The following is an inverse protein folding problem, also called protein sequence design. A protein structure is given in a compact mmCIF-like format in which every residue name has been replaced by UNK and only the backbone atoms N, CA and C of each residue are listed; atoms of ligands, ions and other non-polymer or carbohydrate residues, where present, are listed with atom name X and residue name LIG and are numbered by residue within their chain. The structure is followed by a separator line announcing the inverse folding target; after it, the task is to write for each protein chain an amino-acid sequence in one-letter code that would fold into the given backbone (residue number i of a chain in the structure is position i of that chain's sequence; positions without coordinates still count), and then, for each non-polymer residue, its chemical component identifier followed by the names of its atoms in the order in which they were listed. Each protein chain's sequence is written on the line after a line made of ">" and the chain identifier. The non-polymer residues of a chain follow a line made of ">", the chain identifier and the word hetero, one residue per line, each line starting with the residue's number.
data_IF_613807117797
#
_entry.id   IF_613807117797
#
_cell.length_a   1.000
_cell.length_b   1.000
_cell.length_c   1.000
_cell.angle_alpha   90.00
_cell.angle_beta   90.00
_cell.angle_gamma   90.00
#
_symmetry.space_group_name_H-M   'P 1'
#
loop_
_entity.id
_entity.type
_entity.pdbx_description
1 polymer ?
#
# COMPACT_ATOMS: atom_id res chain seq x y z
N UNK A 1 -7.54 -1.01 43.52
CA UNK A 1 -8.28 0.00 42.35
C UNK A 1 -8.50 -1.66 41.07
N UNK A 2 -10.01 -1.64 40.70
CA UNK A 2 -10.37 -2.62 39.90
C UNK A 2 -10.62 -2.22 38.57
N UNK A 3 -9.34 -2.14 37.80
CA UNK A 3 -9.45 -1.82 36.17
C UNK A 3 -10.54 -2.45 35.24
N UNK A 4 -11.43 -1.41 35.34
CA UNK A 4 -12.58 -1.21 34.73
C UNK A 4 -12.06 -1.89 33.27
N UNK A 5 -12.38 -3.22 32.49
CA UNK A 5 -12.30 -3.62 31.49
C UNK A 5 -12.88 -3.28 30.61
N UNK A 6 -12.50 -2.55 29.68
CA UNK A 6 -13.38 -1.78 28.51
C UNK A 6 -14.39 -2.99 27.36
N UNK A 7 -15.31 -3.35 27.74
CA UNK A 7 -15.88 -4.23 26.73
C UNK A 7 -16.98 -3.58 25.03
N UNK A 8 -16.00 -4.15 24.54
CA UNK A 8 -17.26 -3.55 23.11
C UNK A 8 -18.25 -4.32 23.21
N UNK A 9 -19.10 -3.23 23.15
CA UNK A 9 -20.88 -3.90 22.98
C UNK A 9 -20.91 -3.96 21.41
N UNK A 10 -20.36 -3.49 20.66
CA UNK A 10 -20.11 -4.03 19.03
C UNK A 10 -20.44 -5.38 18.64
N UNK A 11 -21.27 -6.39 17.70
CA UNK A 11 -20.92 -7.57 17.35
C UNK A 11 -19.50 -7.82 16.95
N UNK A 12 -19.08 -9.38 16.93
CA UNK A 12 -18.01 -9.64 16.57
C UNK A 12 -17.76 -9.43 14.70
N UNK A 13 -18.81 -9.45 14.17
CA UNK A 13 -18.48 -8.98 13.18
C UNK A 13 -19.00 -7.57 12.76
N UNK A 14 -19.11 -6.75 13.47
CA UNK A 14 -18.67 -5.16 13.20
C UNK A 14 -17.51 -4.94 13.66
N UNK A 15 -16.98 -5.46 14.64
CA UNK A 15 -15.51 -5.33 15.23
C UNK A 15 -14.49 -5.66 13.68
N UNK A 16 -14.79 -6.94 13.13
CA UNK A 16 -14.44 -7.47 11.67
C UNK A 16 -14.47 -6.09 11.25
N UNK A 17 -15.17 -6.05 10.59
CA UNK A 17 -15.85 -4.93 9.59
C UNK A 17 -14.77 -3.56 9.53
N UNK A 18 -14.73 -3.16 11.12
CA UNK A 18 -14.06 -2.09 11.34
C UNK A 18 -12.83 -2.05 11.37
N UNK A 19 -12.50 -3.22 11.81
CA UNK A 19 -10.59 -3.64 11.32
C UNK A 19 -10.54 -3.70 10.05
N UNK A 20 -11.13 -4.02 8.82
CA UNK A 20 -10.99 -4.41 7.58
C UNK A 20 -10.98 -2.89 7.11
N UNK A 21 -11.88 -1.71 7.09
CA UNK A 21 -12.06 -0.50 6.63
C UNK A 21 -10.63 -0.22 7.44
N UNK A 22 -10.34 -0.59 8.43
CA UNK A 22 -8.68 0.63 9.17
C UNK A 22 -7.90 -0.08 7.97
N UNK A 23 -7.71 -1.76 7.62
CA UNK A 23 -6.69 -2.31 7.03
C UNK A 23 -6.56 -2.05 5.85
N UNK A 24 -7.73 -1.08 4.84
CA UNK A 24 -7.93 -0.93 3.23
C UNK A 24 -6.95 0.94 3.19
N UNK A 25 -7.54 1.43 4.69
CA UNK A 25 -7.33 2.76 4.70
C UNK A 25 -5.71 3.22 4.92
N UNK A 26 -4.96 1.83 5.30
CA UNK A 26 -3.78 1.38 5.78
C UNK A 26 -2.88 1.66 4.14
N UNK A 27 -3.71 0.23 4.05
CA UNK A 27 -2.90 0.08 2.25
C UNK A 27 -3.04 0.57 1.45
N UNK A 28 -4.09 1.90 1.60
CA UNK A 28 -4.09 2.57 0.19
C UNK A 28 -3.21 3.83 0.46
N UNK A 29 -2.82 3.90 2.18
CA UNK A 29 -1.45 4.74 2.29
C UNK A 29 -0.28 4.35 1.68
N UNK A 30 -0.34 2.82 1.99
CA UNK A 30 0.70 2.54 1.65
C UNK A 30 1.31 2.48 -0.21
N UNK A 31 -0.09 2.29 -0.72
CA UNK A 31 -0.14 1.94 -2.24
C UNK A 31 0.11 3.26 -3.33
N UNK A 32 -0.27 4.01 -2.52
CA UNK A 32 -0.19 6.09 -3.08
C UNK A 32 0.64 6.46 -2.21
N UNK A 33 1.16 6.67 -1.23
CA UNK A 33 2.46 6.91 -0.70
C UNK A 33 4.15 7.38 -1.05
N UNK A 34 3.73 6.38 -2.40
CA UNK A 34 5.15 6.35 -3.10
C UNK A 34 5.88 5.30 -2.50
N UNK A 35 7.06 5.01 -3.64
CA UNK A 35 7.86 3.71 -3.43
C UNK A 35 9.36 4.14 -3.95
N UNK A 36 10.42 3.07 -3.12
CA UNK A 36 11.68 3.19 -3.60
C UNK A 36 11.95 2.64 -4.98
N UNK A 37 13.19 3.28 -5.54
CA UNK A 37 13.63 2.51 -6.83
C UNK A 37 15.19 3.14 -6.87
N UNK A 38 16.08 2.41 -7.24
CA UNK A 38 17.47 3.18 -7.44
C UNK A 38 17.99 3.85 -6.34
N UNK A 39 17.47 3.81 -5.14
CA UNK A 39 17.55 4.88 -3.97
C UNK A 39 17.41 6.37 -4.25
N UNK A 40 16.03 6.31 -4.64
CA UNK A 40 15.17 6.94 -5.16
C UNK A 40 13.30 6.97 -4.57
N UNK A 41 12.95 8.19 -4.87
CA UNK A 41 11.50 7.99 -3.90
C UNK A 41 10.71 8.49 -5.24
N UNK A 42 10.01 7.96 -5.80
CA UNK A 42 8.72 7.87 -6.69
C UNK A 42 7.72 8.02 -5.73
N UNK A 43 6.74 8.73 -6.49
CA UNK A 43 5.46 9.14 -6.28
C UNK A 43 4.32 7.55 -6.93
N UNK A 44 3.70 7.26 -6.07
CA UNK A 44 2.90 6.04 -6.92
C UNK A 44 1.23 6.36 -6.35
N UNK A 45 0.64 7.43 -6.33
CA UNK A 45 -0.36 7.98 -6.54
C UNK A 45 -1.18 7.56 -8.10
N UNK A 46 -2.22 7.30 -8.36
CA UNK A 46 -2.87 6.81 -9.38
C UNK A 46 -2.38 7.52 -10.66
N UNK A 47 -2.11 8.73 -10.73
CA UNK A 47 -1.44 9.61 -11.70
C UNK A 47 -0.06 9.16 -12.22
N UNK A 48 0.45 8.49 -11.24
CA UNK A 48 2.06 8.70 -11.17
C UNK A 48 2.03 7.36 -11.61
N UNK A 49 1.11 6.42 -11.61
CA UNK A 49 1.17 5.00 -11.39
C UNK A 49 0.59 4.69 -13.14
N UNK A 50 -0.47 5.54 -13.90
CA UNK A 50 -0.49 5.81 -15.10
C UNK A 50 0.61 6.56 -15.62
N UNK A 51 1.21 7.73 -15.29
CA UNK A 51 2.59 8.17 -15.96
C UNK A 51 3.95 7.14 -16.20
N UNK A 52 3.87 6.33 -15.03
CA UNK A 52 4.75 5.39 -15.07
C UNK A 52 4.85 4.33 -16.04
N UNK A 53 3.20 3.59 -16.34
CA UNK A 53 3.11 2.87 -17.49
C UNK A 53 2.89 3.74 -18.91
N UNK A 54 2.52 4.23 -19.17
CA UNK A 54 2.78 5.54 -20.26
C UNK A 54 4.43 5.91 -21.08
N UNK A 55 5.15 6.18 -19.79
CA UNK A 55 6.41 6.20 -20.10
C UNK A 55 7.39 5.00 -20.39
N UNK A 56 7.01 3.61 -19.75
CA UNK A 56 7.70 2.64 -19.98
C UNK A 56 7.16 1.55 -21.48
N UNK A 57 6.05 2.32 -22.01
CA UNK A 57 5.64 1.86 -23.07
C UNK A 57 5.92 2.97 -24.10
N UNK A 58 6.10 3.88 -24.16
CA UNK A 58 6.79 5.01 -25.27
C UNK A 58 7.82 4.66 -25.80
N UNK A 59 8.79 4.08 -24.55
CA UNK A 59 10.48 3.62 -25.57
C UNK A 59 10.99 4.69 -25.43
N UNK A 60 10.95 6.07 -25.13
CA UNK A 60 11.81 7.17 -25.24
C UNK A 60 12.08 7.42 -23.27
N UNK A 61 13.49 8.20 -23.79
CA UNK A 61 13.70 8.98 -22.21
C UNK A 61 13.00 10.17 -22.45
N UNK A 62 13.21 10.24 -20.39
CA UNK A 62 11.91 10.77 -19.82
C UNK A 62 12.55 11.64 -19.12
N UNK A 63 12.92 13.21 -18.97
CA UNK A 63 12.65 14.02 -17.76
C UNK A 63 12.07 13.92 -16.32
N UNK A 64 12.17 13.05 -15.54
CA UNK A 64 11.29 12.86 -14.64
C UNK A 64 11.31 13.63 -12.84
N UNK A 65 10.44 14.50 -12.83
CA UNK A 65 10.48 15.03 -11.21
C UNK A 65 10.37 13.72 -10.21
N UNK A 66 10.99 13.62 -9.06
CA UNK A 66 11.02 12.56 -7.92
C UNK A 66 9.93 13.28 -7.52
N UNK A 67 9.56 12.50 -5.87
CA UNK A 67 9.06 13.16 -4.76
C UNK A 67 9.03 14.63 -4.27
N UNK A 68 10.82 13.94 -4.05
CA UNK A 68 11.61 15.11 -3.23
C UNK A 68 11.50 16.80 -4.31
N UNK A 69 11.18 16.77 -5.26
CA UNK A 69 11.10 17.91 -6.40
C UNK A 69 12.26 17.84 -7.47
N UNK A 70 13.48 16.68 -6.95
CA UNK A 70 14.45 16.76 -7.84
C UNK A 70 14.22 15.85 -9.08
N UNK A 71 15.12 15.88 -10.06
CA UNK A 71 14.93 15.99 -11.63
C UNK A 71 15.80 14.61 -12.04
N UNK A 72 15.41 13.44 -12.65
CA UNK A 72 16.68 12.52 -12.87
C UNK A 72 15.90 12.36 -14.58
N UNK A 73 16.81 11.76 -15.09
CA UNK A 73 16.51 11.93 -16.80
C UNK A 73 16.93 9.89 -16.71
N UNK A 74 15.56 9.37 -17.05
CA UNK A 74 15.13 7.93 -17.06
C UNK A 74 15.34 7.35 -18.80
N UNK A 75 16.41 6.59 -18.87
CA UNK A 75 16.38 5.59 -20.27
C UNK A 75 15.34 5.32 -20.03
N UNK A 76 14.63 4.62 -22.04
CA UNK A 76 13.48 2.84 -21.69
C UNK A 76 13.79 2.12 -20.88
N UNK A 77 14.94 1.63 -20.87
CA UNK A 77 15.25 0.38 -19.89
C UNK A 77 14.88 0.58 -18.46
N UNK A 78 15.27 2.18 -17.87
CA UNK A 78 14.89 2.21 -16.46
C UNK A 78 13.53 2.45 -16.28
N UNK A 79 12.56 3.18 -17.28
CA UNK A 79 11.50 3.39 -17.26
C UNK A 79 10.74 1.90 -17.05
N UNK A 80 11.41 0.67 -18.29
CA UNK A 80 10.30 -0.62 -17.98
C UNK A 80 10.99 -1.06 -16.38
N UNK A 81 12.17 -0.77 -16.09
CA UNK A 81 12.29 -1.59 -14.69
C UNK A 81 11.41 -0.91 -13.77
N UNK A 82 11.56 0.56 -13.96
CA UNK A 82 10.67 1.47 -12.95
C UNK A 82 9.46 1.08 -12.63
N UNK A 83 8.43 1.00 -14.11
CA UNK A 83 7.38 -0.31 -13.62
C UNK A 83 7.30 -1.30 -13.09
N UNK A 84 8.57 -2.20 -13.51
CA UNK A 84 8.55 -3.06 -12.90
C UNK A 84 8.33 -3.32 -11.41
N UNK A 85 9.28 -2.37 -10.50
CA UNK A 85 9.43 -2.30 -9.69
C UNK A 85 7.93 -1.24 -8.83
N UNK A 86 7.28 -0.92 -9.62
CA UNK A 86 6.39 -0.45 -8.57
C UNK A 86 4.61 -1.45 -8.94
N UNK A 87 4.71 -2.07 -10.05
CA UNK A 87 3.92 -3.31 -9.99
C UNK A 87 4.26 -4.49 -8.75
N UNK A 88 5.61 -4.92 -8.55
CA UNK A 88 6.25 -5.50 -7.26
C UNK A 88 6.02 -4.70 -6.14
N UNK A 89 5.85 -3.41 -6.17
CA UNK A 89 5.39 -2.70 -4.83
C UNK A 89 4.08 -2.94 -4.54
N UNK A 90 3.31 -2.79 -5.68
CA UNK A 90 1.68 -2.77 -5.27
C UNK A 90 0.95 -4.04 -5.39
N UNK A 91 1.95 -5.10 -5.63
CA UNK A 91 1.55 -6.74 -5.74
C UNK A 91 1.84 -6.78 -3.85
N UNK A 92 2.96 -6.52 -3.56
CA UNK A 92 3.35 -6.78 -1.90
C UNK A 92 2.41 -6.36 -1.28
N UNK A 93 1.99 -5.06 -1.41
CA UNK A 93 0.71 -4.24 -0.65
C UNK A 93 -0.86 -5.12 -0.53
N UNK A 94 -1.14 -5.78 -1.75
CA UNK A 94 -1.85 -6.33 -1.89
C UNK A 94 -1.80 -7.78 -1.16
N UNK A 95 -0.72 -8.50 -1.24
CA UNK A 95 -1.05 -9.39 -0.58
C UNK A 95 -0.80 -9.20 0.74
N UNK A 96 -0.01 -8.39 1.39
CA UNK A 96 -0.43 -7.90 2.76
C UNK A 96 -1.57 -7.67 3.40
N UNK A 97 -2.52 -6.74 2.60
CA UNK A 97 -3.84 -6.46 2.60
C UNK A 97 -5.22 -8.10 2.86
N UNK A 98 -4.52 -9.18 1.95
CA UNK A 98 -5.16 -9.96 1.66
C UNK A 98 -4.78 -11.23 3.25
N UNK A 99 -3.49 -11.42 3.24
CA UNK A 99 -3.06 -11.91 4.97
C UNK A 99 -3.68 -11.11 5.66
N UNK A 100 -4.01 -10.00 6.09
CA UNK A 100 -5.03 -9.50 6.73
C UNK A 100 -6.06 -9.28 6.94
N UNK A 101 -6.66 -9.56 6.21
CA UNK A 101 -8.61 -9.97 5.72
C UNK A 101 -8.62 -11.35 6.20
N UNK A 102 -7.69 -12.40 5.82
CA UNK A 102 -7.86 -13.91 6.22
C UNK A 102 -7.76 -13.79 7.42
N UNK A 103 -6.34 -12.81 8.27
CA UNK A 103 -6.50 -13.15 10.03
C UNK A 103 -8.27 -12.38 10.51
N UNK A 104 -8.49 -11.42 9.78
CA UNK A 104 -9.81 -10.84 10.31
C UNK A 104 -10.68 -11.64 10.49
N UNK A 105 -11.00 -12.80 9.08
CA UNK A 105 -12.30 -13.29 8.99
C UNK A 105 -11.97 -14.40 9.40
N UNK A 106 -11.14 -15.25 9.91
CA UNK A 106 -10.44 -16.53 11.12
C UNK A 106 -10.81 -16.11 12.08
N UNK A 107 -10.84 -14.91 13.03
CA UNK A 107 -10.38 -14.83 14.41
C UNK A 107 -11.95 -14.69 14.69
N UNK A 108 -11.73 -14.92 15.88
CA UNK A 108 -12.60 -15.66 16.68
C UNK A 108 -13.31 -14.94 17.87
N UNK A 109 -12.07 -14.28 18.72
CA UNK A 109 -12.41 -13.60 19.21
C UNK A 109 -11.55 -11.69 19.28
N UNK A 110 -12.01 -10.54 19.86
CA UNK A 110 -11.88 -9.32 19.50
C UNK A 110 -10.24 -9.09 20.16
N UNK A 111 -9.73 -9.73 20.89
CA UNK A 111 -8.46 -9.36 20.81
C UNK A 111 -7.49 -10.25 19.54
N UNK A 112 -7.92 -11.41 18.92
CA UNK A 112 -7.08 -11.63 17.92
C UNK A 112 -7.27 -10.90 16.84
N UNK A 113 -8.73 -10.01 16.33
CA UNK A 113 -9.20 -9.00 15.70
C UNK A 113 -8.20 -7.82 15.67
N UNK A 114 -7.78 -7.36 16.74
CA UNK A 114 -7.46 -6.09 16.84
C UNK A 114 -5.99 -6.20 16.82
N UNK A 115 -5.46 -7.49 16.87
CA UNK A 115 -3.95 -7.59 16.93
C UNK A 115 -3.27 -8.16 15.28
N UNK A 116 -4.79 -8.04 14.34
CA UNK A 116 -4.14 -7.90 12.59
C UNK A 116 -3.71 -6.83 12.71
N UNK A 117 -2.56 -6.10 11.99
CA UNK A 117 -1.77 -6.12 11.76
C UNK A 117 -1.24 -5.24 10.13
N UNK A 118 -1.40 -4.31 9.19
CA UNK A 118 -1.30 -4.43 7.68
C UNK A 118 0.42 -4.70 7.45
#
# INVERSE_FOLDING_TARGET
>A
YETKKWVDNRSLEDVKRHKWEQIKQIRDQYEFGGFEFENKLYDSDPNSQLRIATAALLGVSVEWTLKDNSVVNLSPDQLIDLKTALAVHINNIHERGRIARQKIETALTYEEIEAVNF
#
